data_IF_197236360949
#
_entry.id   IF_197236360949
#
_cell.length_a   1.000
_cell.length_b   1.000
_cell.length_c   1.000
_cell.angle_alpha   90.00
_cell.angle_beta   90.00
_cell.angle_gamma   90.00
#
_symmetry.space_group_name_H-M   'P 1'
#
loop_
_entity.id
_entity.type
_entity.pdbx_description
1 polymer ?
#
# COMPACT_ATOMS: atom_id res chain seq x y z
N UNK A 1 17.88 8.53 -10.83
CA UNK A 1 17.32 7.33 -9.66
C UNK A 1 16.38 6.38 -10.12
N UNK A 2 16.67 4.99 -9.92
CA UNK A 2 15.69 4.45 -9.55
C UNK A 2 14.47 4.37 -9.59
N UNK A 3 13.40 3.84 -10.24
CA UNK A 3 11.69 4.35 -9.48
C UNK A 3 11.42 3.37 -8.14
N UNK A 4 10.55 3.63 -7.33
CA UNK A 4 10.35 2.31 -6.65
C UNK A 4 9.38 1.81 -6.95
N UNK A 5 10.08 -0.02 -6.56
CA UNK A 5 8.64 -0.92 -7.08
C UNK A 5 8.51 -1.80 -5.48
N UNK A 6 7.42 -2.07 -6.57
CA UNK A 6 5.98 -3.37 -5.30
C UNK A 6 7.00 -4.09 -4.80
N UNK A 7 7.88 -4.72 -5.14
CA UNK A 7 8.20 -5.65 -4.65
C UNK A 7 9.96 -5.43 -3.30
N UNK A 8 10.22 -4.69 -3.83
CA UNK A 8 11.80 -3.72 -2.76
C UNK A 8 10.80 -2.52 -2.04
N UNK A 9 9.87 -1.75 -2.22
CA UNK A 9 9.60 -0.83 -2.31
C UNK A 9 7.99 -0.77 -1.44
N UNK A 10 7.24 -1.16 -1.80
CA UNK A 10 5.75 -0.79 -1.31
C UNK A 10 5.38 -2.12 -0.45
N UNK A 11 5.38 -3.28 -0.95
CA UNK A 11 5.31 -4.50 0.18
C UNK A 11 6.09 -4.55 1.08
N UNK A 12 7.17 -4.03 1.57
CA UNK A 12 7.63 -4.09 2.99
C UNK A 12 6.93 -2.92 3.94
N UNK A 13 5.76 -2.27 3.06
CA UNK A 13 5.48 -1.13 4.23
C UNK A 13 3.93 -1.55 4.87
N UNK A 14 3.94 -2.44 4.04
CA UNK A 14 2.68 -3.84 4.48
C UNK A 14 3.32 -5.08 5.77
N UNK A 15 2.26 -5.13 6.73
CA UNK A 15 3.11 -6.36 7.79
C UNK A 15 1.82 -6.94 7.29
N UNK A 16 2.02 -8.24 7.31
CA UNK A 16 1.07 -9.95 7.54
C UNK A 16 0.25 -9.40 8.17
N UNK A 17 -0.35 -8.89 8.93
CA UNK A 17 -1.62 -8.57 9.74
C UNK A 17 -2.23 -7.93 8.88
N UNK A 18 -1.85 -6.79 8.24
CA UNK A 18 -2.35 -5.79 7.45
C UNK A 18 -2.94 -6.47 5.72
N UNK A 19 -2.41 -7.63 5.61
CA UNK A 19 -2.55 -8.44 4.44
C UNK A 19 -3.78 -8.96 4.85
N UNK A 20 -3.70 -9.78 5.86
CA UNK A 20 -4.68 -10.86 6.17
C UNK A 20 -6.43 -9.61 6.43
N UNK A 21 -5.88 -8.53 7.31
CA UNK A 21 -7.12 -7.78 7.59
C UNK A 21 -8.08 -7.09 6.39
N UNK A 22 -7.25 -6.92 5.12
CA UNK A 22 -7.85 -6.11 4.32
C UNK A 22 -8.17 -7.48 3.13
N UNK A 23 -7.54 -8.60 3.26
CA UNK A 23 -7.72 -9.62 2.57
C UNK A 23 -9.59 -9.98 3.05
N UNK A 24 -9.91 -10.41 4.25
CA UNK A 24 -10.92 -10.39 4.82
C UNK A 24 -11.74 -9.42 4.90
N UNK A 25 -11.41 -7.61 4.95
CA UNK A 25 -12.55 -6.71 4.47
C UNK A 25 -12.68 -6.28 3.36
N UNK A 26 -11.72 -6.29 2.41
CA UNK A 26 -12.05 -5.40 0.90
C UNK A 26 -11.65 -6.74 -0.13
N UNK A 27 -11.32 -7.99 0.39
CA UNK A 27 -11.38 -9.04 -0.66
C UNK A 27 -10.47 -8.77 -1.54
N UNK A 28 -8.80 -8.28 -1.12
CA UNK A 28 -8.04 -8.12 -2.00
C UNK A 28 -6.50 -8.23 -1.32
N UNK A 29 -5.80 -8.56 -1.66
CA UNK A 29 -4.70 -8.82 -1.05
C UNK A 29 -3.10 -8.12 -1.48
N UNK A 30 -3.11 -7.68 -0.52
CA UNK A 30 -1.59 -6.36 -0.07
C UNK A 30 -0.74 -7.27 0.21
N UNK A 31 -0.33 -8.67 -0.60
CA UNK A 31 1.26 -9.07 -0.47
C UNK A 31 1.40 -9.38 -2.73
N UNK A 32 0.01 -9.00 -3.33
CA UNK A 32 -0.52 -9.35 -4.98
C UNK A 32 0.32 -8.16 -5.57
N UNK A 33 0.77 -7.72 -6.68
CA UNK A 33 1.50 -6.49 -7.07
C UNK A 33 -0.31 -6.36 -8.11
N UNK A 34 -0.73 -7.43 -8.78
CA UNK A 34 -2.06 -6.69 -9.37
C UNK A 34 -2.94 -6.65 -8.35
N UNK A 35 -3.49 -7.01 -6.99
CA UNK A 35 -4.28 -6.48 -6.15
C UNK A 35 -4.22 -4.85 -5.74
N UNK A 36 -3.04 -4.51 -5.09
CA UNK A 36 -2.34 -3.71 -5.13
C UNK A 36 -2.49 -2.66 -6.33
N UNK A 37 -1.95 -2.60 -6.96
CA UNK A 37 -2.20 -1.87 -8.32
C UNK A 37 -3.80 -1.46 -8.70
N UNK A 38 -4.62 -2.55 -8.15
CA UNK A 38 -5.50 -1.75 -9.14
C UNK A 38 -6.66 -1.37 -7.79
N UNK A 39 -6.14 -1.50 -6.92
CA UNK A 39 -6.90 -0.93 -5.32
C UNK A 39 -5.75 0.27 -5.00
N UNK A 40 -4.96 0.64 -5.60
CA UNK A 40 -3.96 1.58 -5.49
C UNK A 40 -4.62 3.39 -4.59
N UNK A 41 -5.54 3.36 -5.31
CA UNK A 41 -6.08 5.00 -4.97
C UNK A 41 -6.63 4.57 -3.64
N UNK A 42 -7.41 3.51 -3.70
CA UNK A 42 -8.16 4.08 -2.17
C UNK A 42 -7.39 3.04 -1.62
N UNK A 43 -6.10 2.53 -1.30
CA UNK A 43 -5.46 1.91 -0.35
C UNK A 43 -4.84 3.34 0.41
N UNK A 44 -4.47 4.03 -0.90
CA UNK A 44 -3.98 5.59 -0.35
C UNK A 44 -4.74 6.37 0.15
N UNK A 45 -6.34 6.56 -0.15
CA UNK A 45 -7.18 6.96 0.44
C UNK A 45 -6.94 6.53 2.15
N UNK A 46 -7.53 5.35 2.24
CA UNK A 46 -7.47 4.83 3.69
C UNK A 46 -6.10 4.91 3.99
N UNK A 47 -4.71 5.20 3.95
CA UNK A 47 -3.67 5.27 5.02
C UNK A 47 -3.66 6.84 5.16
N UNK A 48 -3.74 7.62 4.30
CA UNK A 48 -3.72 9.08 3.87
C UNK A 48 -4.75 9.83 5.29
N UNK A 49 -5.86 9.04 5.46
CA UNK A 49 -7.02 9.68 6.31
C UNK A 49 -6.85 8.57 7.62
N UNK A 50 -5.83 8.09 7.68
CA UNK A 50 -5.55 6.46 9.29
C UNK A 50 -7.07 5.74 9.64
N UNK A 51 -7.81 5.39 8.64
CA UNK A 51 -8.15 4.22 8.52
C UNK A 51 -7.85 2.89 8.24
N UNK A 52 -6.59 2.85 7.83
CA UNK A 52 -5.81 2.03 7.22
C UNK A 52 -4.32 1.71 7.70
N UNK A 53 -3.11 1.29 8.39
CA UNK A 53 -3.61 0.32 9.03
C UNK A 53 -4.81 0.36 10.30
N UNK A 54 -5.41 -0.38 11.22
CA UNK A 54 -7.16 0.14 11.90
C UNK A 54 -5.98 0.45 13.52
N UNK A 55 -4.80 -0.74 13.75
CA UNK A 55 -3.86 -0.44 14.52
C UNK A 55 -2.86 0.59 14.86
N UNK A 56 -2.93 1.62 14.03
CA UNK A 56 -1.72 2.13 13.76
C UNK A 56 -1.43 2.68 12.29
N UNK A 57 -2.03 4.24 12.33
CA UNK A 57 -1.51 5.06 11.00
C UNK A 57 -0.30 4.76 10.61
N UNK A 58 0.06 4.44 8.95
CA UNK A 58 1.08 5.36 8.61
C UNK A 58 1.75 6.76 8.89
N UNK A 59 3.71 6.26 9.02
CA UNK A 59 3.66 7.77 8.95
C UNK A 59 3.74 8.73 7.57
N UNK A 60 3.67 9.70 7.79
CA UNK A 60 4.09 10.72 6.70
C UNK A 60 4.76 10.05 5.56
N UNK A 61 6.02 9.44 5.90
CA UNK A 61 7.13 8.94 5.02
C UNK A 61 6.65 8.17 4.43
N UNK A 62 6.02 7.08 4.97
CA UNK A 62 5.55 6.01 4.15
C UNK A 62 3.95 6.04 3.56
N UNK A 63 3.49 7.42 4.08
CA UNK A 63 2.25 7.50 2.87
C UNK A 63 2.98 8.53 1.63
N UNK A 64 3.85 9.27 1.60
CA UNK A 64 4.45 9.88 0.35
C UNK A 64 5.37 8.84 -0.25
N UNK A 65 5.85 7.80 0.11
CA UNK A 65 6.80 6.82 -0.69
C UNK A 65 5.52 6.26 -1.34
N UNK A 66 4.14 5.48 -0.56
CA UNK A 66 3.27 5.17 -1.62
C UNK A 66 2.74 5.91 -2.75
N UNK A 67 2.42 7.15 -2.24
CA UNK A 67 1.89 8.36 -3.41
C UNK A 67 3.28 7.99 -4.74
N UNK A 68 4.73 8.44 -4.06
CA UNK A 68 5.30 8.53 -5.22
C UNK A 68 5.55 7.26 -6.49
N UNK A 69 5.20 5.77 -5.27
CA UNK A 69 5.36 4.89 -6.22
C UNK A 69 3.76 5.19 -7.30
N UNK A 70 3.14 5.63 -6.88
CA UNK A 70 2.17 6.03 -8.20
C UNK A 70 2.04 6.87 -8.75
N UNK A 71 2.62 7.72 -8.79
CA UNK A 71 3.00 8.82 -9.56
C UNK A 71 3.97 8.30 -10.49
N UNK A 72 4.49 7.48 -10.27
CA UNK A 72 5.68 6.65 -10.80
C UNK A 72 5.49 5.08 -11.91
N UNK A 73 4.29 5.62 -12.45
CA UNK A 73 3.76 3.94 -13.09
C UNK A 73 3.59 2.56 -12.50
N UNK A 74 3.12 2.95 -10.57
CA UNK A 74 3.28 1.84 -10.08
C UNK A 74 4.26 0.81 -10.83
N UNK A 75 5.49 0.50 -10.60
CA UNK A 75 6.41 -0.48 -10.78
C UNK A 75 6.09 -1.99 -10.16
N UNK A 76 6.42 -3.15 -10.79
CA UNK A 76 6.65 -4.20 -9.91
C UNK A 76 7.22 -4.32 -9.11
#
# INVERSE_FOLDING_TARGET
>A
MSPLSFAQDIRPLFRDKDVIEMKDVANFDLSKYDDVRAHATDIYERVSDGSMPCDGAWSAGQIAKFKQWMDEDMAP
#
